data_IF_559758933932
#
_entry.id   IF_559758933932
#
_cell.length_a   1.000
_cell.length_b   1.000
_cell.length_c   1.000
_cell.angle_alpha   90.00
_cell.angle_beta   90.00
_cell.angle_gamma   90.00
#
_symmetry.space_group_name_H-M   'P 1'
#
loop_
_entity.id
_entity.type
_entity.pdbx_description
1 polymer ?
#
# COMPACT_ATOMS: atom_id res chain seq x y z
N UNK A 1 18.45 41.13 46.76
CA UNK A 1 18.39 41.41 45.47
C UNK A 1 18.65 39.87 44.88
N UNK A 2 18.36 39.02 44.70
CA UNK A 2 18.96 37.92 43.55
C UNK A 2 17.28 37.42 43.21
N UNK A 3 17.03 37.63 42.12
CA UNK A 3 15.99 37.01 41.45
C UNK A 3 15.87 35.52 40.87
N UNK A 4 15.51 35.19 41.25
CA UNK A 4 15.53 33.23 40.64
C UNK A 4 14.85 33.75 39.15
N UNK A 5 15.16 33.54 38.43
CA UNK A 5 14.08 32.84 37.00
C UNK A 5 14.17 31.29 36.87
N UNK A 6 13.18 30.94 37.02
CA UNK A 6 12.54 29.30 37.17
C UNK A 6 11.99 29.43 35.80
N UNK A 7 13.13 29.06 34.80
CA UNK A 7 12.32 28.50 33.49
C UNK A 7 11.49 27.65 33.01
N UNK A 8 10.39 27.54 33.44
CA UNK A 8 9.63 26.20 32.73
C UNK A 8 9.78 26.20 31.45
N UNK A 9 10.17 25.19 30.83
CA UNK A 9 9.98 24.94 29.24
C UNK A 9 8.48 23.75 29.40
N UNK A 10 7.77 24.28 29.02
CA UNK A 10 6.67 23.37 28.64
C UNK A 10 7.07 22.52 27.40
N UNK A 11 7.51 21.36 27.68
CA UNK A 11 7.25 20.59 26.14
C UNK A 11 5.94 19.60 26.23
N UNK A 12 5.19 20.24 25.64
CA UNK A 12 3.87 19.55 25.14
C UNK A 12 4.15 18.81 23.85
N UNK A 13 4.10 17.43 24.65
CA UNK A 13 4.61 16.22 23.96
C UNK A 13 3.09 16.07 22.73
N UNK A 14 2.35 16.37 21.94
CA UNK A 14 1.46 15.74 21.39
C UNK A 14 1.89 14.50 21.00
N UNK A 15 1.40 13.50 22.06
CA UNK A 15 1.18 11.88 21.49
C UNK A 15 -0.27 11.99 20.29
N UNK A 16 -0.17 12.28 18.98
CA UNK A 16 -1.26 12.13 18.32
C UNK A 16 -1.28 10.40 18.22
N UNK A 17 -2.58 10.09 19.38
CA UNK A 17 -2.40 8.74 18.85
C UNK A 17 -3.45 8.74 17.08
N UNK A 18 -2.90 7.86 16.20
CA UNK A 18 -2.97 7.67 14.87
C UNK A 18 -4.03 6.46 14.93
N UNK A 19 -5.13 6.29 15.52
CA UNK A 19 -6.17 5.39 15.06
C UNK A 19 -6.47 4.93 13.89
N UNK A 20 -5.38 5.70 12.66
CA UNK A 20 -6.11 4.79 11.45
C UNK A 20 -4.12 5.13 10.58
N UNK A 21 -3.57 3.83 10.54
CA UNK A 21 -2.41 3.86 9.75
C UNK A 21 -2.50 3.25 8.35
N UNK A 22 -1.43 3.96 7.39
CA UNK A 22 -1.04 3.13 6.34
C UNK A 22 0.35 2.76 6.28
N UNK A 23 0.59 1.23 5.72
CA UNK A 23 1.60 1.43 5.67
C UNK A 23 1.68 -0.12 4.23
N UNK A 24 3.63 0.59 3.61
CA UNK A 24 4.22 -0.36 2.90
C UNK A 24 5.19 -1.18 3.41
N UNK A 25 5.27 -2.53 3.15
CA UNK A 25 6.57 -3.32 3.93
C UNK A 25 7.07 -3.87 2.82
N UNK A 26 8.66 -3.75 2.65
CA UNK A 26 9.69 -3.59 2.18
C UNK A 26 10.96 -4.70 2.69
N UNK A 27 11.24 -6.07 2.04
CA UNK A 27 11.82 -6.58 3.37
C UNK A 27 11.60 -6.55 4.23
N UNK A 28 10.43 -6.80 4.90
CA UNK A 28 9.91 -6.46 6.15
C UNK A 28 10.17 -5.73 7.10
N UNK A 29 10.77 -4.39 6.61
CA UNK A 29 10.72 -2.97 7.12
C UNK A 29 9.67 -2.03 6.44
N UNK A 30 9.38 -0.67 7.32
CA UNK A 30 8.75 -0.21 6.57
C UNK A 30 9.07 1.07 5.65
N UNK A 31 8.26 1.27 4.16
CA UNK A 31 9.19 1.71 2.87
C UNK A 31 8.21 2.73 2.45
N UNK A 32 8.81 3.57 1.40
CA UNK A 32 8.14 4.38 0.69
C UNK A 32 7.26 4.06 -0.33
N UNK A 33 8.04 2.68 -0.56
CA UNK A 33 7.53 2.34 -1.39
C UNK A 33 8.09 1.98 -2.70
N UNK A 34 9.23 2.25 -3.33
CA UNK A 34 10.34 2.27 -4.08
C UNK A 34 11.08 0.92 -3.79
N UNK A 35 10.48 0.56 -5.21
CA UNK A 35 11.59 -1.16 -5.48
C UNK A 35 13.09 -0.83 -6.35
N UNK A 36 13.77 -1.72 -5.67
CA UNK A 36 14.64 -2.42 -6.29
C UNK A 36 15.46 -3.66 -6.37
N UNK A 37 16.19 -4.42 -7.38
CA UNK A 37 16.35 -5.54 -7.70
C UNK A 37 16.54 -6.32 -6.59
N UNK A 38 17.07 -5.86 -5.71
CA UNK A 38 17.49 -6.54 -4.38
C UNK A 38 15.70 -7.04 -3.59
N UNK A 39 14.82 -6.32 -3.77
CA UNK A 39 13.66 -7.26 -3.43
C UNK A 39 12.98 -8.40 -3.78
N UNK A 40 14.00 -8.72 -5.18
CA UNK A 40 13.25 -9.41 -5.94
C UNK A 40 14.30 -10.58 -5.88
N UNK A 41 14.54 -11.56 -4.28
CA UNK A 41 14.32 -12.95 -3.99
C UNK A 41 14.34 -13.79 -4.57
N UNK A 42 13.10 -14.27 -4.89
CA UNK A 42 12.49 -15.37 -5.33
C UNK A 42 13.28 -16.16 -6.20
N UNK A 43 12.93 -17.53 -6.58
CA UNK A 43 13.10 -18.33 -7.54
C UNK A 43 12.41 -17.86 -9.00
N UNK A 44 13.40 -17.64 -10.20
CA UNK A 44 12.57 -17.18 -11.27
C UNK A 44 12.01 -18.50 -11.67
N UNK A 45 11.12 -18.09 -12.30
CA UNK A 45 10.13 -19.12 -13.23
C UNK A 45 10.09 -19.00 -14.38
N UNK A 46 11.39 -19.85 -14.99
CA UNK A 46 11.44 -20.09 -16.46
C UNK A 46 10.77 -20.64 -17.45
N UNK A 47 9.47 -20.95 -16.80
CA UNK A 47 8.20 -21.86 -17.29
C UNK A 47 7.50 -21.09 -18.85
N UNK A 48 7.49 -19.65 -17.62
CA UNK A 48 6.34 -18.53 -18.18
C UNK A 48 7.12 -17.77 -18.95
N UNK A 49 6.84 -16.90 -20.17
CA UNK A 49 7.09 -15.84 -20.92
C UNK A 49 8.09 -14.44 -19.91
N UNK A 50 7.56 -14.42 -19.05
CA UNK A 50 7.62 -13.60 -18.12
C UNK A 50 9.03 -13.39 -17.42
N UNK A 51 9.74 -11.78 -17.94
CA UNK A 51 11.10 -11.63 -17.34
C UNK A 51 11.23 -10.89 -15.89
N UNK A 52 10.72 -10.83 -15.59
CA UNK A 52 10.07 -10.51 -13.94
C UNK A 52 8.70 -10.78 -13.15
N UNK A 53 8.72 -11.12 -12.25
CA UNK A 53 7.31 -10.42 -11.27
C UNK A 53 6.84 -10.07 -9.91
N UNK A 54 6.34 -9.43 -9.80
CA UNK A 54 6.27 -8.98 -8.79
C UNK A 54 4.79 -9.53 -7.66
N UNK A 55 5.28 -10.00 -6.21
CA UNK A 55 4.18 -10.83 -5.91
C UNK A 55 4.15 -9.82 -4.44
N UNK A 56 3.05 -9.60 -4.10
CA UNK A 56 2.67 -8.70 -2.70
C UNK A 56 1.47 -9.46 -2.08
N UNK A 57 0.66 -8.78 -0.78
CA UNK A 57 -0.22 -9.14 -0.11
C UNK A 57 -0.58 -8.15 0.96
N UNK A 58 -2.10 -7.92 0.81
CA UNK A 58 -2.54 -6.76 1.82
C UNK A 58 -3.03 -7.65 3.33
N UNK A 59 -2.67 -6.75 4.23
CA UNK A 59 -2.97 -7.23 5.30
C UNK A 59 -3.77 -6.02 6.25
N UNK A 60 -4.74 -6.35 6.76
CA UNK A 60 -5.61 -5.65 7.87
C UNK A 60 -5.27 -5.89 9.43
N UNK A 61 -5.00 -4.70 9.87
CA UNK A 61 -4.88 -5.07 11.70
C UNK A 61 -6.22 -4.14 12.45
N UNK A 62 -7.36 -4.73 13.49
CA UNK A 62 -8.45 -3.53 13.64
C UNK A 62 -7.68 -3.69 15.39
N UNK A 63 -7.39 -2.52 16.09
CA UNK A 63 -6.71 -2.74 17.86
C UNK A 63 -7.51 -2.97 18.63
N UNK A 64 -9.05 -2.52 18.46
CA UNK A 64 -10.17 -2.74 18.94
C UNK A 64 -11.21 -2.01 18.24
N UNK A 65 -12.35 -2.22 18.99
CA UNK A 65 -13.70 -1.98 18.96
C UNK A 65 -14.26 -1.84 19.67
N UNK A 66 -14.97 -0.62 20.15
CA UNK A 66 -15.95 0.13 21.33
C UNK A 66 -17.32 -0.24 20.60
N UNK A 67 -18.28 0.19 20.94
CA UNK A 67 -19.90 0.69 20.75
C UNK A 67 -20.79 1.23 21.82
N UNK A 68 -21.29 2.19 20.95
CA UNK A 68 -21.91 3.23 21.79
C UNK A 68 -23.29 2.95 20.71
N UNK A 69 -24.59 2.67 21.89
CA UNK A 69 -25.70 2.13 21.30
C UNK A 69 -25.18 0.69 20.35
N UNK A 70 -25.58 1.01 19.03
CA UNK A 70 -25.44 0.60 17.85
C UNK A 70 -24.08 0.63 16.86
N UNK A 71 -23.58 1.75 17.52
CA UNK A 71 -22.12 2.47 16.23
C UNK A 71 -21.17 1.81 16.91
N UNK A 72 -20.14 1.65 16.23
CA UNK A 72 -18.88 0.65 16.08
C UNK A 72 -17.69 2.16 16.34
N UNK A 73 -17.70 2.09 17.44
CA UNK A 73 -16.00 2.80 17.24
C UNK A 73 -14.89 2.03 17.15
N UNK A 74 -14.28 2.41 15.79
CA UNK A 74 -12.53 1.79 16.04
C UNK A 74 -11.77 2.55 16.48
N UNK A 75 -11.16 1.76 17.24
CA UNK A 75 -10.22 2.63 18.22
C UNK A 75 -8.79 2.17 17.84
N UNK A 76 -8.75 1.82 16.17
CA UNK A 76 -7.11 1.39 15.71
C UNK A 76 -7.39 0.92 14.51
N UNK A 77 -7.14 1.18 13.07
CA UNK A 77 -7.09 0.80 11.82
C UNK A 77 -5.65 0.74 11.34
N UNK A 78 -5.06 -0.24 11.18
CA UNK A 78 -3.88 -0.38 9.96
C UNK A 78 -4.15 -1.25 8.69
N UNK A 79 -4.26 -0.91 7.59
CA UNK A 79 -3.80 -1.18 6.00
C UNK A 79 -2.89 -1.21 5.78
N UNK A 80 -2.30 -2.52 5.66
CA UNK A 80 -0.56 -3.00 5.07
C UNK A 80 -0.72 -3.27 3.71
N UNK A 81 0.61 -2.99 2.95
CA UNK A 81 1.22 -3.33 1.70
C UNK A 81 2.22 -4.14 1.81
N UNK A 82 2.16 -5.76 1.47
CA UNK A 82 3.76 -5.89 1.54
C UNK A 82 3.96 -6.65 0.66
N UNK A 83 5.34 -6.38 0.11
CA UNK A 83 6.35 -7.05 -0.51
C UNK A 83 6.32 -8.55 -0.70
N UNK A 84 6.09 -9.61 -1.60
CA UNK A 84 6.69 -11.20 -0.79
C UNK A 84 7.80 -11.43 -1.92
N UNK A 85 9.35 -11.17 -1.05
CA UNK A 85 10.11 -11.16 -1.95
C UNK A 85 10.76 -12.45 -2.24
N UNK A 86 10.02 -13.80 -1.87
CA UNK A 86 10.17 -14.58 -1.84
C UNK A 86 9.67 -15.51 -2.85
N UNK A 87 8.82 -14.65 -3.11
CA UNK A 87 7.44 -14.90 -4.42
C UNK A 87 7.76 -13.70 -5.58
N UNK A 88 8.60 -12.54 -5.19
CA UNK A 88 9.15 -11.63 -6.49
C UNK A 88 9.79 -12.34 -6.89
N UNK A 89 10.07 -12.41 -7.76
CA UNK A 89 11.49 -12.61 -8.93
C UNK A 89 12.21 -12.45 -10.41
N UNK A 90 12.76 -12.63 -10.48
CA UNK A 90 13.59 -11.60 -11.78
C UNK A 90 14.23 -12.72 -12.49
N UNK A 91 14.80 -12.71 -13.98
CA UNK A 91 15.77 -13.30 -14.76
C UNK A 91 16.93 -12.52 -14.57
N UNK A 92 17.90 -13.26 -13.98
CA UNK A 92 18.94 -11.75 -13.81
C UNK A 92 19.67 -11.66 -14.93
N UNK A 93 19.73 -11.89 -15.94
CA UNK A 93 20.18 -11.40 -17.54
C UNK A 93 19.45 -10.45 -18.27
N UNK A 94 18.18 -10.56 -17.38
CA UNK A 94 17.05 -9.62 -18.04
C UNK A 94 16.35 -8.54 -17.77
N UNK A 95 17.56 -8.04 -16.33
CA UNK A 95 16.99 -7.01 -15.48
C UNK A 95 17.45 -6.07 -16.36
N UNK A 96 16.19 -4.81 -16.40
CA UNK A 96 16.92 -3.23 -16.60
C UNK A 96 15.92 -2.39 -16.00
N UNK A 97 16.57 -1.02 -16.04
CA UNK A 97 15.66 -0.15 -15.28
C UNK A 97 14.05 0.51 -15.82
N UNK A 98 13.77 -0.04 -16.93
CA UNK A 98 12.58 -0.12 -17.28
C UNK A 98 11.36 -0.71 -17.07
N UNK A 99 12.10 -2.37 -16.87
CA UNK A 99 11.49 -3.80 -16.48
C UNK A 99 11.71 -3.45 -15.20
N UNK A 100 11.84 -2.46 -13.94
CA UNK A 100 11.93 -2.37 -12.96
C UNK A 100 10.86 -1.36 -12.92
N UNK A 101 10.71 -0.50 -13.35
CA UNK A 101 9.74 0.81 -13.78
C UNK A 101 8.55 -0.20 -14.02
N UNK A 102 8.28 -1.49 -14.69
CA UNK A 102 6.96 -1.91 -14.98
C UNK A 102 7.02 -2.46 -13.95
N UNK A 103 7.19 -2.89 -13.21
CA UNK A 103 7.50 -3.93 -11.96
C UNK A 103 7.27 -3.16 -10.85
N UNK A 104 7.52 -1.85 -10.41
CA UNK A 104 7.14 -0.68 -9.56
C UNK A 104 5.49 -0.35 -9.81
N UNK A 105 5.40 -0.19 -11.41
CA UNK A 105 3.87 0.18 -11.59
C UNK A 105 2.61 -1.06 -10.75
N UNK A 106 3.03 -2.26 -10.89
CA UNK A 106 2.31 -3.53 -10.14
C UNK A 106 2.24 -2.91 -8.89
N UNK A 107 3.39 -2.67 -8.24
CA UNK A 107 3.46 -2.67 -6.89
C UNK A 107 2.60 -1.20 -6.38
N UNK A 108 2.79 -0.26 -7.36
CA UNK A 108 2.25 1.11 -7.03
C UNK A 108 0.56 0.80 -7.35
N UNK A 109 -0.08 0.34 -8.10
CA UNK A 109 -1.62 -0.15 -8.22
C UNK A 109 -1.84 -1.14 -7.04
N UNK A 110 -0.89 -1.64 -6.00
CA UNK A 110 -0.90 -2.08 -4.62
C UNK A 110 -1.32 -1.00 -3.61
N UNK A 111 -0.70 0.11 -4.18
CA UNK A 111 -0.52 1.58 -2.82
C UNK A 111 -1.54 1.97 -2.99
N UNK A 112 -2.06 2.05 -4.24
CA UNK A 112 -3.24 2.67 -4.42
C UNK A 112 -4.34 2.12 -4.30
N UNK A 113 -4.98 0.79 -4.06
CA UNK A 113 -5.54 -0.36 -3.43
C UNK A 113 -5.54 -0.42 -1.97
N UNK A 114 -4.45 -0.23 -1.32
CA UNK A 114 -4.70 0.02 0.22
C UNK A 114 -4.74 1.47 0.69
N UNK A 115 -4.82 2.74 -0.28
CA UNK A 115 -5.21 3.98 -0.12
C UNK A 115 -7.05 4.09 -0.12
N UNK A 116 -7.30 3.60 -1.60
CA UNK A 116 -8.87 3.49 -1.29
C UNK A 116 -9.60 2.61 -0.10
N UNK A 117 -8.92 1.62 0.32
CA UNK A 117 -9.27 0.57 1.53
C UNK A 117 -9.17 1.59 2.18
N UNK A 118 -8.03 2.38 2.70
CA UNK A 118 -8.63 3.54 4.04
C UNK A 118 -9.25 4.54 3.79
N UNK A 119 -9.21 5.02 2.80
CA UNK A 119 -10.63 6.11 2.54
C UNK A 119 -11.94 6.08 2.64
N UNK A 120 -12.22 4.45 2.11
CA UNK A 120 -13.84 4.03 2.03
C UNK A 120 -13.68 3.77 3.72
N UNK A 121 -12.82 3.11 4.25
CA UNK A 121 -13.26 2.41 5.74
C UNK A 121 -13.67 3.71 6.72
N UNK A 122 -12.75 4.74 6.39
CA UNK A 122 -13.19 6.10 7.14
C UNK A 122 -14.34 6.92 6.55
N UNK A 123 -14.91 6.53 5.81
CA UNK A 123 -16.56 6.65 5.20
C UNK A 123 -17.62 6.08 5.79
N UNK A 124 -17.03 5.11 5.94
CA UNK A 124 -18.21 3.83 6.48
C UNK A 124 -18.50 3.64 7.97
N UNK A 125 -20.19 4.08 7.67
CA UNK A 125 -20.40 3.77 8.82
C UNK A 125 -20.61 2.41 9.82
N UNK A 126 -19.91 2.16 10.77
CA UNK A 126 -20.24 0.59 11.30
C UNK A 126 -21.31 0.79 12.15
N UNK A 127 -21.75 -0.55 12.34
CA UNK A 127 -22.37 -0.94 13.35
C UNK A 127 -22.27 -2.22 14.24
N UNK A 128 -22.94 -2.73 14.88
CA UNK A 128 -22.99 -4.37 15.45
C UNK A 128 -23.36 -5.01 14.66
N UNK A 129 -24.19 -4.98 14.27
CA UNK A 129 -24.69 -5.69 12.89
C UNK A 129 -24.10 -5.72 11.49
N UNK A 130 -23.30 -4.86 10.87
CA UNK A 130 -22.85 -4.72 10.05
C UNK A 130 -21.20 -4.88 10.04
N UNK A 131 -20.46 -4.49 10.83
CA UNK A 131 -19.21 -4.59 10.36
C UNK A 131 -18.32 -5.27 10.07
N UNK A 132 -18.82 -6.27 10.77
CA UNK A 132 -17.98 -7.89 9.48
C UNK A 132 -18.72 -7.36 7.94
N UNK A 133 -19.57 -8.14 7.80
CA UNK A 133 -20.58 -8.10 6.27
C UNK A 133 -19.73 -6.65 5.43
N UNK A 134 -19.56 -5.13 6.14
CA UNK A 134 -19.61 -4.31 5.31
C UNK A 134 -18.02 -4.09 5.11
N UNK A 135 -16.78 -4.33 6.43
CA UNK A 135 -14.92 -4.76 6.40
C UNK A 135 -15.08 -5.80 4.83
N UNK A 136 -15.41 -6.97 5.00
CA UNK A 136 -15.26 -7.75 3.77
C UNK A 136 -15.81 -7.31 2.54
N UNK A 137 -16.92 -6.57 2.29
CA UNK A 137 -17.16 -6.46 0.86
C UNK A 137 -16.47 -5.28 0.82
N UNK A 138 -15.82 -4.25 1.58
CA UNK A 138 -15.13 -3.22 1.28
C UNK A 138 -13.56 -3.71 0.50
N UNK A 139 -13.37 -4.30 1.30
CA UNK A 139 -11.92 -4.98 1.11
C UNK A 139 -11.59 -5.75 -0.34
N UNK A 140 -12.90 -6.93 -0.11
CA UNK A 140 -13.44 -7.81 -1.79
C UNK A 140 -13.30 -6.98 -2.80
N UNK A 141 -14.42 -5.82 -2.65
CA UNK A 141 -14.52 -5.06 -3.54
C UNK A 141 -13.37 -4.12 -4.16
N UNK A 142 -12.68 -3.31 -3.32
CA UNK A 142 -11.49 -2.96 -3.38
C UNK A 142 -10.32 -3.22 -4.22
N UNK A 143 -9.84 -4.50 -3.48
CA UNK A 143 -8.83 -5.39 -4.07
C UNK A 143 -9.41 -6.09 -5.84
N UNK A 144 -10.88 -6.24 -6.36
CA UNK A 144 -11.09 -6.52 -7.09
C UNK A 144 -11.09 -5.96 -8.47
N UNK A 145 -11.63 -4.33 -8.00
CA UNK A 145 -11.24 -3.31 -8.70
C UNK A 145 -10.12 -3.13 -9.48
N UNK A 146 -8.85 -3.38 -8.49
CA UNK A 146 -7.08 -3.51 -8.26
C UNK A 146 -6.48 -4.32 -8.85
N UNK A 147 -7.39 -5.83 -9.02
CA UNK A 147 -6.54 -6.85 -9.20
C UNK A 147 -7.02 -6.94 -10.84
N UNK A 148 -8.37 -6.00 -12.03
CA UNK A 148 -8.48 -5.30 -12.97
C UNK A 148 -8.03 -4.39 -13.44
N UNK A 149 -7.59 -3.36 -13.13
CA UNK A 149 -6.53 -2.35 -13.14
C UNK A 149 -5.56 -2.86 -13.38
N UNK A 150 -5.02 -4.04 -12.76
CA UNK A 150 -3.44 -4.85 -13.11
C UNK A 150 -3.46 -5.57 -14.14
N UNK A 151 -4.98 -6.19 -14.64
CA UNK A 151 -4.72 -6.74 -15.87
C UNK A 151 -4.47 -5.79 -17.01
N UNK A 152 -5.45 -4.16 -16.90
CA UNK A 152 -5.36 -3.60 -17.98
C UNK A 152 -4.13 -2.90 -18.14
N UNK A 153 -3.23 -2.66 -16.60
CA UNK A 153 -1.69 -2.40 -16.85
C UNK A 153 -0.96 -3.04 -18.03
N UNK A 154 -1.10 -4.34 -17.78
CA UNK A 154 -0.30 -5.37 -17.91
C UNK A 154 -1.00 -5.40 -19.82
N UNK A 155 -2.06 -5.28 -19.97
CA UNK A 155 -2.54 -5.20 -21.30
C UNK A 155 -2.00 -4.12 -22.11
N UNK A 156 -2.49 -2.64 -21.59
CA UNK A 156 -1.83 -1.88 -22.27
C UNK A 156 -0.26 -1.50 -22.59
N UNK A 157 0.62 -2.03 -21.42
CA UNK A 157 2.24 -1.54 -21.54
C UNK A 157 2.67 -2.88 -22.42
N UNK A 158 1.52 -3.75 -22.87
CA UNK A 158 1.97 -5.12 -23.27
C UNK A 158 3.46 -6.10 -23.01
N UNK A 159 3.16 -5.81 -21.13
CA UNK A 159 3.69 -6.98 -20.76
C UNK A 159 4.95 -5.66 -20.60
N UNK A 160 4.94 -4.59 -20.58
CA UNK A 160 6.39 -3.32 -20.58
C UNK A 160 7.04 -2.79 -22.25
N UNK A 161 6.16 -3.73 -22.88
CA UNK A 161 6.81 -3.58 -24.43
C UNK A 161 6.61 -2.30 -25.02
N UNK A 162 4.88 -1.62 -24.62
CA UNK A 162 4.48 -0.59 -25.09
C UNK A 162 5.29 0.61 -24.04
N UNK A 163 6.23 1.82 -24.44
CA UNK A 163 7.14 2.41 -23.70
C UNK A 163 5.88 3.65 -23.47
N UNK A 164 5.24 4.16 -24.77
CA UNK A 164 4.33 5.20 -24.90
C UNK A 164 3.16 4.69 -24.00
N UNK A 165 2.71 3.68 -23.73
CA UNK A 165 1.68 3.56 -22.79
C UNK A 165 2.13 3.36 -21.14
N UNK A 166 3.50 2.69 -20.93
CA UNK A 166 4.27 3.25 -19.76
C UNK A 166 4.37 4.74 -19.27
N UNK A 167 4.65 5.13 -20.40
CA UNK A 167 5.13 6.73 -19.77
C UNK A 167 3.44 7.08 -19.38
N UNK A 168 2.11 6.67 -19.80
CA UNK A 168 1.30 7.53 -19.39
C UNK A 168 0.68 6.95 -17.88
N UNK A 169 0.73 5.61 -18.07
CA UNK A 169 0.54 4.85 -16.51
C UNK A 169 1.82 5.19 -15.30
N UNK A 170 2.90 6.09 -15.84
CA UNK A 170 4.19 6.53 -14.98
C UNK A 170 3.62 8.02 -14.34
N UNK A 171 2.53 8.47 -15.73
CA UNK A 171 2.28 9.39 -15.40
C UNK A 171 0.91 9.84 -14.09
N UNK A 172 0.01 8.36 -14.70
CA UNK A 172 -1.08 8.69 -13.56
C UNK A 172 -0.79 8.37 -12.21
N UNK A 173 0.50 7.63 -12.09
CA UNK A 173 1.00 6.92 -10.64
C UNK A 173 1.61 8.30 -9.82
N UNK A 174 2.07 9.11 -10.62
CA UNK A 174 2.73 10.34 -9.88
C UNK A 174 1.67 11.65 -9.45
N UNK A 175 0.54 11.25 -10.50
CA UNK A 175 -0.10 12.00 -10.21
C UNK A 175 -1.25 11.77 -8.95
N UNK A 176 -1.40 10.17 -8.90
CA UNK A 176 -1.91 9.94 -8.00
C UNK A 176 -1.52 9.43 -6.52
N UNK A 177 -0.42 9.14 -6.43
CA UNK A 177 0.66 9.09 -5.27
C UNK A 177 1.11 10.21 -4.74
N UNK A 178 1.24 11.36 -5.53
CA UNK A 178 2.01 12.77 -4.78
C UNK A 178 0.52 13.06 -3.46
N UNK A 179 0.95 13.12 -2.55
CA UNK A 179 -0.07 13.78 -1.76
C UNK A 179 0.67 13.14 0.12
N UNK A 180 1.38 12.16 -0.18
CA UNK A 180 2.12 11.82 1.21
C UNK A 180 3.28 12.22 1.70
N UNK A 181 2.93 13.47 1.87
CA UNK A 181 4.01 13.75 2.55
C UNK A 181 3.37 14.48 4.29
#
# INVERSE_FOLDING_TARGET
MKSSKILIQFFTLLISLNLFSQKIIVNGQESNGKLTWDDFTGKADKSTPFKAFTSFRYKTKIEGISFVGDTAIINGYEVILELDPKKSWAIKDEVSDELLVHEQGHFNIGILCIREIMEKFKQTKFTKSNFSQLLSNLFKSTTNKYSELTLNYDKETDHSKNKVQQAKWNKFFTEELKGTN
#
